data_IF_725625168973
#
_entry.id   IF_725625168973
#
_cell.length_a   1.000
_cell.length_b   1.000
_cell.length_c   1.000
_cell.angle_alpha   90.00
_cell.angle_beta   90.00
_cell.angle_gamma   90.00
#
_symmetry.space_group_name_H-M   'P 1'
#
loop_
_entity.id
_entity.type
_entity.pdbx_description
1 polymer ?
#
# COMPACT_ATOMS: atom_id res chain seq x y z
N UNK A 1 92.22 -13.19 31.82
CA UNK A 1 90.72 -14.45 32.10
C UNK A 1 89.52 -13.72 32.54
N UNK A 2 89.66 -12.57 33.68
CA UNK A 2 88.97 -11.97 34.06
C UNK A 2 87.84 -11.05 33.14
N UNK A 3 89.12 -10.42 32.66
CA UNK A 3 88.58 -9.17 31.35
C UNK A 3 87.64 -9.98 30.28
N UNK A 4 88.38 -11.00 29.97
CA UNK A 4 87.07 -11.78 28.35
C UNK A 4 85.90 -12.01 29.19
N UNK A 5 86.10 -12.32 30.39
CA UNK A 5 84.48 -12.72 31.11
C UNK A 5 83.59 -11.58 31.13
N UNK A 6 84.35 -10.38 31.71
CA UNK A 6 83.83 -9.05 31.55
C UNK A 6 83.06 -8.70 30.27
N UNK A 7 83.69 -8.29 29.20
CA UNK A 7 83.02 -8.57 27.85
C UNK A 7 82.25 -8.97 27.49
N UNK A 8 82.48 -10.62 27.51
CA UNK A 8 81.08 -11.46 27.31
C UNK A 8 80.11 -11.41 28.07
N UNK A 9 80.16 -10.65 29.48
CA UNK A 9 79.12 -10.32 30.10
C UNK A 9 78.07 -9.12 29.71
N UNK A 10 78.99 -8.12 29.36
CA UNK A 10 78.60 -6.62 28.48
C UNK A 10 77.70 -6.87 27.16
N UNK A 11 78.50 -7.49 26.02
CA UNK A 11 77.70 -8.15 25.26
C UNK A 11 76.64 -9.23 25.48
N UNK A 12 76.37 -9.82 26.46
CA UNK A 12 75.21 -10.45 26.34
C UNK A 12 74.01 -9.53 27.50
N UNK A 13 74.46 -8.70 27.95
CA UNK A 13 73.81 -7.47 28.63
C UNK A 13 73.01 -6.89 27.29
N UNK A 14 74.01 -6.18 26.90
CA UNK A 14 74.01 -5.22 25.14
C UNK A 14 72.64 -5.65 24.55
N UNK A 15 73.19 -7.41 24.64
CA UNK A 15 71.63 -8.37 23.60
C UNK A 15 70.29 -8.17 24.20
N UNK A 16 70.61 -8.18 25.41
CA UNK A 16 69.21 -8.62 26.18
C UNK A 16 68.78 -7.16 26.74
N UNK A 17 68.95 -6.00 26.38
CA UNK A 17 68.77 -4.70 26.25
C UNK A 17 68.15 -4.62 24.88
N UNK A 18 69.25 -4.92 23.84
CA UNK A 18 68.00 -4.61 22.32
C UNK A 18 66.73 -5.41 22.24
N UNK A 19 67.07 -6.56 23.09
CA UNK A 19 65.55 -8.05 22.38
C UNK A 19 64.79 -7.55 23.61
N UNK A 20 65.01 -6.60 25.04
CA UNK A 20 63.59 -6.12 25.61
C UNK A 20 62.81 -5.36 24.77
N UNK A 21 63.79 -4.36 24.34
CA UNK A 21 63.62 -2.91 23.41
C UNK A 21 62.44 -3.24 22.10
N UNK A 22 62.92 -4.16 21.67
CA UNK A 22 62.22 -5.07 20.78
C UNK A 22 61.08 -5.48 20.87
N UNK A 23 60.81 -6.12 21.99
CA UNK A 23 59.55 -7.16 22.73
C UNK A 23 58.89 -5.94 23.14
N UNK A 24 59.34 -4.84 23.57
CA UNK A 24 58.42 -3.47 24.00
C UNK A 24 58.00 -3.20 23.04
N UNK A 25 58.50 -2.73 21.85
CA UNK A 25 57.87 -2.14 20.49
C UNK A 25 56.82 -2.84 20.15
N UNK A 26 56.97 -4.14 20.02
CA UNK A 26 56.20 -5.33 19.49
C UNK A 26 54.87 -5.55 20.35
N UNK A 27 54.99 -5.34 21.70
CA UNK A 27 53.86 -5.23 22.82
C UNK A 27 53.27 -3.78 22.50
N UNK A 28 53.79 -2.77 22.07
CA UNK A 28 53.28 -1.75 22.39
C UNK A 28 52.40 -0.98 20.95
N UNK A 29 52.78 -1.67 19.83
CA UNK A 29 52.08 -2.07 18.73
C UNK A 29 50.88 -3.07 18.43
N UNK A 30 51.56 -4.12 19.06
CA UNK A 30 49.88 -5.26 19.70
C UNK A 30 49.12 -4.54 20.10
N UNK A 31 49.49 -3.41 21.19
CA UNK A 31 48.36 -2.79 22.27
C UNK A 31 47.62 -1.76 21.49
N UNK A 32 48.24 -1.08 20.73
CA UNK A 32 47.70 -0.28 19.85
C UNK A 32 46.81 -0.82 19.12
N UNK A 33 47.24 -2.03 18.07
CA UNK A 33 46.06 -2.22 17.40
C UNK A 33 44.69 -3.35 17.68
N UNK A 34 45.69 -3.81 19.28
CA UNK A 34 44.18 -4.43 19.85
C UNK A 34 42.55 -3.06 20.31
N UNK A 35 43.74 -2.15 20.70
CA UNK A 35 42.56 -0.95 20.94
C UNK A 35 41.87 -0.39 19.99
N UNK A 36 42.76 -0.15 18.94
CA UNK A 36 41.37 0.12 17.71
C UNK A 36 40.65 -0.62 17.02
N UNK A 37 40.97 -2.28 17.54
CA UNK A 37 40.40 -3.52 16.66
C UNK A 37 38.68 -2.82 17.57
N UNK A 38 39.22 -3.10 19.30
CA UNK A 38 37.74 -3.27 20.07
C UNK A 38 37.13 -2.03 19.93
N UNK A 39 37.97 -0.87 19.74
CA UNK A 39 36.71 0.43 19.20
C UNK A 39 36.22 0.07 18.01
N UNK A 40 36.64 -0.52 16.93
CA UNK A 40 36.21 -0.68 15.80
C UNK A 40 34.95 -1.62 15.88
N UNK A 41 35.39 -2.95 16.83
CA UNK A 41 34.52 -3.62 17.31
C UNK A 41 33.27 -3.07 18.09
N UNK A 42 33.41 -2.25 18.74
CA UNK A 42 32.41 -1.30 19.90
C UNK A 42 31.28 -0.62 18.53
N UNK A 43 31.72 -0.10 18.05
CA UNK A 43 31.14 0.74 17.00
C UNK A 43 30.29 -0.17 16.07
N UNK A 44 30.96 -1.02 15.22
CA UNK A 44 30.11 -1.82 14.77
C UNK A 44 29.14 -2.64 15.10
N UNK A 45 29.28 -2.95 16.70
CA UNK A 45 28.44 -3.72 17.22
C UNK A 45 26.89 -2.22 17.58
N UNK A 46 27.46 -1.06 18.12
CA UNK A 46 26.06 0.03 18.33
C UNK A 46 25.86 -0.16 16.97
N UNK A 47 25.99 -0.11 15.76
CA UNK A 47 25.67 0.41 14.46
C UNK A 47 24.30 -1.35 14.13
N UNK A 48 25.17 -2.46 14.43
CA UNK A 48 23.81 -3.54 13.98
C UNK A 48 23.07 -3.12 15.18
N UNK A 49 22.78 -2.82 16.66
CA UNK A 49 21.91 -2.87 17.28
C UNK A 49 20.73 -2.28 16.62
N UNK A 50 21.20 -0.90 16.25
CA UNK A 50 20.71 -0.11 15.43
C UNK A 50 20.10 -0.15 14.89
N UNK A 51 20.28 -0.83 13.82
CA UNK A 51 19.88 -1.48 12.31
C UNK A 51 18.95 -2.06 12.43
N UNK A 52 19.13 -3.09 13.40
CA UNK A 52 17.88 -4.45 13.78
C UNK A 52 17.07 -3.43 14.41
N UNK A 53 16.88 -2.44 15.33
CA UNK A 53 15.50 -1.66 15.74
C UNK A 53 15.27 -1.01 14.78
N UNK A 54 15.87 -0.39 14.28
CA UNK A 54 15.06 0.29 12.61
C UNK A 54 14.53 -0.60 11.62
N UNK A 55 15.24 -2.23 11.73
CA UNK A 55 14.12 -3.45 10.59
C UNK A 55 12.89 -3.14 11.32
N UNK A 56 13.14 -3.53 12.65
CA UNK A 56 12.09 -3.88 13.71
C UNK A 56 10.73 -2.94 13.51
N UNK A 57 10.96 -1.45 13.38
CA UNK A 57 9.97 -0.74 13.15
C UNK A 57 9.89 -0.18 11.96
N UNK A 58 10.55 -0.42 11.50
CA UNK A 58 9.92 -0.82 9.39
C UNK A 58 8.92 -2.05 9.34
N UNK A 59 9.50 -3.10 9.96
CA UNK A 59 8.37 -4.06 9.29
C UNK A 59 7.33 -3.77 10.50
N UNK A 60 6.99 -3.15 11.54
CA UNK A 60 5.65 -2.91 12.35
C UNK A 60 4.97 -2.32 11.53
N UNK A 61 5.99 -0.72 11.05
CA UNK A 61 5.08 0.25 10.87
C UNK A 61 4.52 -0.08 9.14
N UNK A 62 5.43 -1.53 8.36
CA UNK A 62 4.47 -1.42 6.72
C UNK A 62 2.94 -2.73 7.51
N UNK A 63 3.50 -3.59 8.41
CA UNK A 63 2.16 -4.70 9.14
C UNK A 63 1.07 -3.38 9.32
N UNK A 64 1.35 -2.78 10.08
CA UNK A 64 0.18 -1.26 10.70
C UNK A 64 -0.59 -0.90 9.33
N UNK A 65 0.54 -0.41 8.52
CA UNK A 65 0.06 0.45 7.32
C UNK A 65 -0.73 -0.61 6.08
N UNK A 66 -0.29 -1.80 6.42
CA UNK A 66 -1.40 -2.73 5.44
C UNK A 66 -3.06 -3.14 6.11
N UNK A 67 -2.45 -2.71 7.36
CA UNK A 67 -3.99 -3.12 8.03
C UNK A 67 -5.07 -2.09 8.32
N UNK A 68 -4.36 -0.49 8.14
CA UNK A 68 -5.11 0.77 8.49
C UNK A 68 -5.58 0.60 6.51
N UNK A 69 -4.99 0.13 5.86
CA UNK A 69 -5.13 -0.07 4.11
C UNK A 69 -6.29 -0.83 3.76
N UNK A 70 -6.14 -2.02 4.87
CA UNK A 70 -7.22 -2.86 4.78
C UNK A 70 -8.43 -2.51 5.55
N UNK A 71 -8.74 -2.27 6.35
CA UNK A 71 -9.91 -1.59 7.21
C UNK A 71 -10.79 -0.97 6.64
N UNK A 72 -9.59 0.27 5.42
CA UNK A 72 -10.55 1.40 4.97
C UNK A 72 -11.03 0.81 3.53
N UNK A 73 -10.37 0.25 2.59
CA UNK A 73 -11.26 -0.68 1.50
C UNK A 73 -12.10 -1.30 1.79
N UNK A 74 -12.31 -2.27 3.02
CA UNK A 74 -12.87 -2.87 3.75
C UNK A 74 -14.24 -2.24 3.95
N UNK A 75 -14.22 -0.84 4.49
CA UNK A 75 -14.89 -0.27 4.76
C UNK A 75 -15.91 0.33 3.79
N UNK A 76 -15.12 1.06 2.71
CA UNK A 76 -15.50 1.79 1.38
C UNK A 76 -16.54 0.96 0.77
N UNK A 77 -15.81 -0.75 -0.27
CA UNK A 77 -16.53 -1.48 -0.43
C UNK A 77 -17.73 -1.96 -0.31
N UNK A 78 -17.77 -2.15 1.49
CA UNK A 78 -18.39 -3.14 2.42
C UNK A 78 -20.17 -1.84 2.11
N UNK A 79 -19.62 -0.38 2.13
CA UNK A 79 -20.23 0.68 1.82
C UNK A 79 -21.12 0.72 0.94
N UNK A 80 -19.94 0.46 -0.36
CA UNK A 80 -20.90 0.57 -2.04
C UNK A 80 -21.75 -1.07 -2.53
N UNK A 81 -21.14 -2.24 -1.62
CA UNK A 81 -22.23 -3.16 -1.93
C UNK A 81 -23.45 -2.91 -1.10
N UNK A 82 -23.33 -2.22 0.41
CA UNK A 82 -24.94 -2.06 0.96
C UNK A 82 -25.87 -1.36 0.06
N UNK A 83 -25.43 -0.09 -0.50
CA UNK A 83 -25.79 0.61 -0.81
C UNK A 83 -26.48 0.10 -2.48
N UNK A 84 -25.69 -0.86 -2.59
CA UNK A 84 -26.16 -1.36 -4.21
C UNK A 84 -27.41 -2.29 -4.02
N UNK A 85 -26.91 -3.40 -3.19
CA UNK A 85 -27.07 -4.80 -2.68
C UNK A 85 -27.97 -4.71 -1.70
N UNK A 86 -27.90 -3.37 -0.96
CA UNK A 86 -28.79 -4.16 0.77
C UNK A 86 -27.48 -4.17 1.94
N UNK A 87 -28.17 -4.21 3.29
CA UNK A 87 -27.10 -4.42 4.23
C UNK A 87 -26.40 -5.56 4.42
N UNK A 88 -27.11 -6.79 4.04
CA UNK A 88 -26.69 -8.02 4.51
C UNK A 88 -24.87 -8.01 3.97
N UNK A 89 -24.39 -7.35 2.86
CA UNK A 89 -23.44 -7.26 2.17
C UNK A 89 -22.48 -6.94 2.99
N UNK A 90 -21.22 -7.92 2.77
CA UNK A 90 -19.91 -6.81 3.60
C UNK A 90 -18.68 -7.81 2.81
N UNK A 91 -17.49 -6.88 3.34
CA UNK A 91 -16.45 -7.26 1.89
C UNK A 91 -15.75 -7.30 2.88
N UNK A 92 -14.49 -8.62 2.94
CA UNK A 92 -13.53 -8.67 3.38
C UNK A 92 -12.19 -9.06 2.40
N UNK A 93 -10.87 -8.55 3.15
CA UNK A 93 -9.59 -8.85 2.54
C UNK A 93 -8.75 -9.65 3.62
N UNK A 94 -8.03 -11.01 3.06
CA UNK A 94 -7.67 -11.72 3.64
C UNK A 94 -6.02 -11.91 3.34
N UNK A 95 -5.66 -11.32 4.28
CA UNK A 95 -3.87 -10.93 4.27
C UNK A 95 -2.82 -12.20 4.61
N UNK A 96 -2.35 -12.43 3.62
CA UNK A 96 -1.62 -14.18 3.68
C UNK A 96 -0.06 -13.70 3.26
N UNK A 97 0.98 -14.27 3.69
CA UNK A 97 2.20 -14.59 3.47
C UNK A 97 2.95 -16.01 3.19
N UNK A 98 2.99 -15.55 1.46
CA UNK A 98 3.26 -17.01 0.81
C UNK A 98 4.71 -16.60 0.82
N UNK A 99 5.72 -17.03 1.44
CA UNK A 99 7.50 -16.83 1.10
C UNK A 99 8.12 -15.52 0.86
N UNK A 100 7.20 -14.87 1.74
CA UNK A 100 7.94 -13.66 1.68
C UNK A 100 7.01 -12.08 0.63
N UNK A 101 6.23 -13.11 0.12
CA UNK A 101 5.29 -12.43 -0.69
C UNK A 101 4.25 -12.45 -0.11
N UNK A 102 3.66 -10.96 0.39
CA UNK A 102 2.03 -10.48 0.57
C UNK A 102 1.27 -10.85 -0.10
N UNK A 103 0.33 -11.68 -0.10
CA UNK A 103 -0.79 -11.90 -0.88
C UNK A 103 -2.19 -11.04 -0.19
N UNK A 104 -2.90 -10.67 -0.70
CA UNK A 104 -4.26 -10.59 -0.36
C UNK A 104 -5.69 -11.37 -1.39
N UNK A 105 -6.54 -11.83 -0.42
CA UNK A 105 -7.63 -12.58 -1.11
C UNK A 105 -8.85 -11.78 -1.07
N UNK A 106 -9.64 -11.38 -2.41
CA UNK A 106 -11.03 -10.96 -1.26
C UNK A 106 -11.89 -11.95 -1.95
N UNK A 107 -13.04 -11.44 -0.63
CA UNK A 107 -14.11 -12.12 -0.33
C UNK A 107 -15.35 -11.05 -0.08
N UNK A 108 -16.46 -11.35 -0.66
CA UNK A 108 -18.01 -11.47 -0.27
C UNK A 108 -18.67 -12.17 0.56
N UNK A 109 -19.35 -11.13 1.76
CA UNK A 109 -19.90 -11.98 2.68
C UNK A 109 -21.25 -11.41 2.84
N UNK A 110 -22.28 -12.64 2.64
CA UNK A 110 -23.63 -12.36 3.32
C UNK A 110 -23.96 -12.94 4.38
N UNK A 111 -25.29 -12.13 4.90
CA UNK A 111 -26.23 -13.07 5.78
C UNK A 111 -27.18 -13.30 5.44
N UNK A 112 -27.11 -15.10 5.32
CA UNK A 112 -28.85 -16.14 4.50
C UNK A 112 -29.05 -16.90 5.52
N UNK A 113 -30.43 -16.37 5.90
CA UNK A 113 -30.78 -17.36 7.12
C UNK A 113 -29.89 -17.30 8.58
N UNK A 114 -29.21 -16.27 9.12
CA UNK A 114 -28.58 -16.14 10.16
C UNK A 114 -27.59 -16.65 10.10
N UNK A 115 -26.71 -17.76 8.92
CA UNK A 115 -25.52 -18.00 8.26
C UNK A 115 -24.76 -16.91 7.53
N UNK A 116 -23.73 -17.10 7.95
CA UNK A 116 -22.84 -15.89 6.83
C UNK A 116 -22.32 -16.88 5.78
N UNK A 117 -22.01 -16.46 4.13
CA UNK A 117 -21.87 -16.96 3.65
C UNK A 117 -20.95 -16.23 2.77
N UNK A 118 -19.58 -16.88 2.68
CA UNK A 118 -18.16 -15.90 2.48
C UNK A 118 -18.14 -16.87 1.20
N UNK A 119 -18.09 -15.95 0.38
CA UNK A 119 -17.33 -16.47 -1.59
C UNK A 119 -16.21 -15.86 -1.90
N UNK A 120 -15.65 -16.05 -2.65
CA UNK A 120 -14.58 -14.88 -3.58
C UNK A 120 -15.65 -14.20 -4.68
N UNK A 121 -15.32 -12.94 -4.90
CA UNK A 121 -16.48 -12.22 -5.53
C UNK A 121 -16.44 -12.96 -7.16
N UNK A 122 -15.36 -14.06 -8.02
CA UNK A 122 -15.37 -14.15 -9.30
C UNK A 122 -16.12 -15.74 -9.07
N UNK A 123 -16.54 -16.26 -7.96
CA UNK A 123 -17.03 -17.47 -7.81
C UNK A 123 -18.58 -17.78 -7.74
N UNK A 124 -19.29 -16.70 -6.88
CA UNK A 124 -20.34 -16.90 -6.49
C UNK A 124 -21.56 -16.08 -6.74
N UNK A 125 -21.04 -14.72 -7.50
CA UNK A 125 -22.00 -13.38 -7.87
C UNK A 125 -21.76 -13.06 -8.85
N UNK A 126 -22.81 -13.31 -9.83
CA UNK A 126 -22.64 -12.88 -11.14
C UNK A 126 -22.22 -11.03 -11.25
N UNK A 127 -21.73 -10.99 -12.79
CA UNK A 127 -20.98 -9.84 -12.88
C UNK A 127 -21.48 -8.27 -12.33
N UNK A 128 -22.18 -8.65 -12.13
CA UNK A 128 -22.93 -7.19 -11.46
C UNK A 128 -22.44 -6.89 -9.98
N UNK A 129 -22.30 -7.90 -9.22
CA UNK A 129 -21.47 -7.91 -8.21
C UNK A 129 -20.00 -7.59 -8.42
N UNK A 130 -19.21 -7.80 -9.17
CA UNK A 130 -17.46 -8.03 -9.54
C UNK A 130 -17.38 -6.58 -9.95
N UNK A 131 -18.91 -5.96 -11.25
CA UNK A 131 -18.61 -4.56 -11.45
C UNK A 131 -18.37 -3.21 -10.27
N UNK A 132 -19.57 -4.11 -9.75
CA UNK A 132 -19.48 -2.60 -8.86
C UNK A 132 -18.23 -2.89 -7.33
N UNK A 133 -17.89 -4.19 -7.30
CA UNK A 133 -16.74 -4.57 -6.32
C UNK A 133 -15.71 -3.74 -7.25
N UNK A 134 -15.02 -3.44 -7.99
CA UNK A 134 -14.12 -3.19 -8.85
C UNK A 134 -14.27 -2.22 -9.20
N UNK A 135 -15.52 -1.15 -9.15
CA UNK A 135 -15.67 0.67 -9.01
C UNK A 135 -15.43 0.94 -7.44
N UNK A 136 -15.96 0.16 -6.85
CA UNK A 136 -15.78 1.02 -5.29
C UNK A 136 -14.11 0.57 -5.06
N UNK A 137 -13.14 -0.33 -5.23
CA UNK A 137 -11.95 -0.44 -5.28
C UNK A 137 -11.23 0.11 -5.59
N UNK A 138 -11.31 0.48 -7.11
CA UNK A 138 -10.90 1.69 -7.76
C UNK A 138 -10.74 3.22 -7.17
N UNK A 139 -12.08 3.69 -6.53
CA UNK A 139 -12.57 4.52 -5.91
C UNK A 139 -11.72 4.92 -4.52
N UNK A 140 -11.80 3.34 -3.78
CA UNK A 140 -11.51 3.04 -2.54
C UNK A 140 -9.70 4.01 -2.88
N UNK A 141 -8.79 2.85 -3.63
CA UNK A 141 -7.49 3.55 -4.33
C UNK A 141 -7.37 5.08 -4.05
N UNK A 142 -8.47 5.65 -5.46
CA UNK A 142 -8.00 6.86 -5.52
C UNK A 142 -7.95 7.74 -4.18
N UNK A 143 -8.99 7.37 -2.83
CA UNK A 143 -9.12 8.16 -2.09
C UNK A 143 -7.84 8.04 -1.09
N UNK A 144 -8.08 6.93 -0.91
CA UNK A 144 -6.62 6.19 0.30
C UNK A 144 -5.15 6.76 -0.13
N UNK A 145 -4.97 6.78 -1.35
CA UNK A 145 -3.51 7.26 -2.28
C UNK A 145 -3.54 8.44 -1.53
N UNK A 146 -2.04 8.61 -0.71
CA UNK A 146 -0.80 9.88 -0.65
C UNK A 146 0.27 10.19 -1.62
N UNK A 147 0.42 11.23 -1.76
CA UNK A 147 -0.47 12.62 -1.74
C UNK A 147 -1.90 12.25 -2.63
N UNK A 148 -3.21 13.25 -1.88
CA UNK A 148 -4.35 13.02 -2.66
C UNK A 148 -4.07 13.06 -4.39
N UNK A 149 -4.81 12.41 -4.70
CA UNK A 149 -4.95 12.48 -6.18
C UNK A 149 -5.61 13.34 -6.94
N UNK A 150 -5.93 14.63 -7.13
CA UNK A 150 -6.40 15.79 -7.84
C UNK A 150 -7.18 14.86 -8.98
N UNK A 151 -8.48 15.52 -9.38
CA UNK A 151 -9.21 15.36 -10.69
C UNK A 151 -10.22 14.41 -10.58
N UNK A 152 -11.10 14.45 -11.86
CA UNK A 152 -12.00 13.73 -12.27
C UNK A 152 -11.98 12.23 -12.09
N UNK A 153 -13.06 11.37 -11.39
CA UNK A 153 -12.90 10.48 -12.03
C UNK A 153 -13.31 9.79 -13.32
N UNK A 154 -12.92 9.16 -14.29
CA UNK A 154 -13.05 8.53 -15.71
C UNK A 154 -13.78 7.40 -15.62
N UNK A 155 -14.97 6.98 -15.70
CA UNK A 155 -15.79 5.90 -16.27
C UNK A 155 -16.18 5.27 -17.36
N UNK A 156 -16.08 4.46 -18.00
CA UNK A 156 -16.27 3.74 -18.99
C UNK A 156 -17.22 2.89 -19.25
N UNK A 157 -18.41 3.22 -19.42
CA UNK A 157 -19.39 1.97 -19.16
C UNK A 157 -19.13 1.46 -18.03
N UNK A 158 -19.49 2.03 -16.57
CA UNK A 158 -19.55 1.14 -15.73
C UNK A 158 -20.98 0.66 -14.98
N UNK A 159 -20.79 -0.57 -14.46
CA UNK A 159 -21.52 -1.44 -14.33
C UNK A 159 -22.81 -2.16 -15.43
N UNK A 160 -21.67 -2.17 -16.93
CA UNK A 160 -22.52 -2.97 -17.40
C UNK A 160 -22.85 -4.73 -17.43
N UNK A 161 -22.69 -5.05 -16.48
CA UNK A 161 -23.16 -6.09 -16.10
C UNK A 161 -24.07 -6.02 -14.96
N UNK A 162 -24.53 -5.09 -14.19
CA UNK A 162 -25.40 -4.80 -13.20
C UNK A 162 -26.86 -4.59 -14.21
N UNK A 163 -27.91 -5.53 -13.15
CA UNK A 163 -28.79 -5.66 -13.52
C UNK A 163 -29.38 -4.09 -13.53
N UNK A 164 -30.33 -3.89 -14.55
CA UNK A 164 -31.62 -2.80 -14.56
C UNK A 164 -32.04 -2.35 -13.16
N UNK A 165 -32.13 -3.12 -12.34
CA UNK A 165 -32.75 -2.45 -10.78
C UNK A 165 -31.57 -2.04 -9.89
N UNK A 166 -30.59 -2.49 -10.30
CA UNK A 166 -28.99 -1.94 -9.17
C UNK A 166 -28.91 -0.87 -10.08
N UNK A 167 -29.46 -0.87 -11.01
CA UNK A 167 -28.44 0.42 -11.91
C UNK A 167 -28.86 2.35 -10.86
N UNK A 168 -29.87 2.55 -10.98
CA UNK A 168 -30.27 3.84 -9.95
C UNK A 168 -29.33 3.39 -8.45
N UNK A 169 -29.25 2.67 -7.79
CA UNK A 169 -28.90 2.41 -6.56
C UNK A 169 -27.30 2.52 -6.91
N UNK A 170 -26.20 2.08 -7.86
CA UNK A 170 -25.15 2.10 -8.20
C UNK A 170 -25.41 3.90 -8.31
N UNK A 171 -26.30 4.19 -9.24
CA UNK A 171 -26.17 5.81 -9.35
C UNK A 171 -25.36 6.66 -8.14
N UNK A 172 -26.89 6.43 -7.72
CA UNK A 172 -26.79 7.06 -6.02
C UNK A 172 -25.40 6.77 -5.29
N UNK A 173 -24.81 5.74 -4.92
CA UNK A 173 -23.96 5.64 -4.71
C UNK A 173 -22.79 6.50 -5.56
N UNK A 174 -22.34 6.32 -6.52
CA UNK A 174 -22.04 7.03 -7.58
C UNK A 174 -21.63 9.00 -6.95
N UNK A 175 -23.10 9.28 -6.88
CA UNK A 175 -23.57 10.45 -6.71
C UNK A 175 -23.03 10.97 -4.94
N UNK A 176 -23.42 10.42 -4.62
CA UNK A 176 -22.82 10.31 -2.75
C UNK A 176 -20.90 10.16 -2.41
N UNK A 177 -20.35 9.46 -3.25
CA UNK A 177 -19.29 10.19 -3.53
C UNK A 177 -18.45 11.26 -4.11
N UNK A 178 -19.06 11.58 -4.88
CA UNK A 178 -19.08 13.15 -5.37
C UNK A 178 -19.25 14.27 -4.60
N UNK A 179 -20.44 14.35 -3.66
CA UNK A 179 -20.56 14.80 -2.84
C UNK A 179 -19.26 14.94 -1.44
N UNK A 180 -19.52 13.11 -1.10
CA UNK A 180 -18.67 13.22 0.60
C UNK A 180 -17.11 14.00 -0.36
N UNK A 181 -16.64 13.58 -1.16
CA UNK A 181 -15.16 13.61 -1.28
C UNK A 181 -14.71 15.02 -2.61
N UNK A 182 -15.73 15.53 -3.05
CA UNK A 182 -16.11 16.86 -3.73
C UNK A 182 -15.11 16.62 -5.16
N UNK A 183 -15.48 15.13 -5.77
CA UNK A 183 -15.10 14.78 -6.91
C UNK A 183 -16.19 15.14 -8.35
N UNK A 184 -15.36 15.14 -8.84
CA UNK A 184 -16.15 15.12 -10.46
C UNK A 184 -16.35 13.80 -11.22
N UNK A 185 -17.26 13.38 -11.47
CA UNK A 185 -17.58 12.05 -12.22
C UNK A 185 -17.97 12.31 -13.31
N UNK A 186 -16.99 11.54 -14.44
CA UNK A 186 -17.31 12.10 -16.19
C UNK A 186 -17.32 10.66 -16.87
N UNK A 187 -18.38 10.04 -16.87
CA UNK A 187 -18.51 8.87 -17.44
C UNK A 187 -19.53 8.57 -19.13
N UNK A 188 -18.92 7.81 -19.85
CA UNK A 188 -19.69 7.56 -21.21
C UNK A 188 -20.21 6.16 -20.91
N UNK A 189 -22.00 6.00 -20.98
CA UNK A 189 -22.44 5.09 -21.27
C UNK A 189 -23.36 5.31 -22.22
N UNK A 190 -24.17 4.12 -22.61
CA UNK A 190 -25.33 4.25 -23.67
C UNK A 190 -27.18 4.12 -22.57
N UNK A 191 -26.49 3.72 -21.32
CA UNK A 191 -27.45 3.49 -20.82
C UNK A 191 -28.35 5.18 -20.37
N UNK A 192 -29.57 4.44 -20.56
CA UNK A 192 -30.45 6.20 -20.17
C UNK A 192 -30.77 6.73 -19.00
N UNK A 193 -30.81 5.49 -17.84
CA UNK A 193 -31.03 6.17 -16.59
C UNK A 193 -29.85 6.44 -15.72
N UNK A 194 -28.97 6.44 -16.13
CA UNK A 194 -27.26 7.05 -15.72
C UNK A 194 -27.26 8.35 -16.56
N UNK A 195 -28.22 8.45 -17.82
CA UNK A 195 -27.90 9.82 -18.76
C UNK A 195 -28.98 10.63 -17.74
N UNK A 196 -30.37 10.58 -17.45
CA UNK A 196 -31.16 11.16 -16.54
C UNK A 196 -30.82 11.52 -15.55
N UNK A 197 -30.17 10.52 -14.53
CA UNK A 197 -29.87 11.10 -13.42
C UNK A 197 -28.54 11.97 -13.11
N UNK A 198 -27.55 12.39 -14.32
CA UNK A 198 -26.50 12.46 -14.33
C UNK A 198 -26.55 14.55 -14.01
N UNK A 199 -25.75 15.18 -13.56
CA UNK A 199 -25.75 16.79 -13.66
C UNK A 199 -25.87 17.28 -15.13
N UNK A 200 -25.24 16.73 -15.78
CA UNK A 200 -25.19 17.24 -17.00
C UNK A 200 -25.14 16.26 -18.14
N UNK A 201 -25.82 16.00 -18.72
CA UNK A 201 -25.63 15.06 -20.29
C UNK A 201 -24.90 15.50 -21.34
N UNK A 202 -24.60 14.42 -21.95
CA UNK A 202 -23.94 15.22 -23.50
C UNK A 202 -24.20 13.72 -24.25
N UNK A 203 -24.38 14.16 -25.47
CA UNK A 203 -25.23 12.91 -26.69
C UNK A 203 -24.14 13.15 -27.82
N UNK A 204 -23.29 11.73 -28.11
CA UNK A 204 -22.71 12.13 -29.23
C UNK A 204 -23.02 11.19 -30.07
N UNK A 205 -23.32 11.67 -31.49
CA UNK A 205 -24.13 10.65 -32.26
C UNK A 205 -23.11 11.03 -33.98
N UNK A 206 -23.40 10.13 -34.87
CA UNK A 206 -22.72 9.88 -35.84
C UNK A 206 -23.39 10.69 -36.82
N UNK A 207 -22.95 11.81 -37.19
CA UNK A 207 -23.62 12.46 -39.17
C UNK A 207 -22.62 12.65 -39.81
N UNK A 208 -23.00 12.31 -40.92
CA UNK A 208 -22.28 12.58 -42.52
C UNK A 208 -20.47 11.30 -42.10
N UNK A 209 -20.71 10.96 -41.06
CA UNK A 209 -19.06 10.72 -40.51
C UNK A 209 -18.06 11.48 -39.86
N UNK A 210 -18.91 12.41 -39.07
CA UNK A 210 -18.14 13.39 -38.23
C UNK A 210 -19.42 13.02 -36.70
N UNK A 211 -18.67 12.86 -35.58
CA UNK A 211 -19.21 13.24 -34.34
C UNK A 211 -19.86 14.26 -33.81
N UNK A 212 -21.00 14.32 -33.98
CA UNK A 212 -21.69 15.88 -33.38
C UNK A 212 -22.06 15.47 -32.24
N UNK A 213 -21.93 16.74 -31.23
CA UNK A 213 -22.33 16.70 -29.88
C UNK A 213 -23.21 17.36 -29.52
N UNK A 214 -24.80 16.84 -29.11
CA UNK A 214 -25.74 18.11 -28.47
C UNK A 214 -25.71 17.59 -27.01
N UNK A 215 -25.69 19.11 -26.39
CA UNK A 215 -26.41 18.87 -24.76
C UNK A 215 -27.32 19.28 -24.74
N UNK A 216 -28.04 17.97 -23.81
CA UNK A 216 -29.44 18.14 -23.30
C UNK A 216 -29.73 19.34 -22.15
N UNK A 217 -30.39 19.62 -22.75
CA UNK A 217 -31.40 20.95 -21.78
C UNK A 217 -31.53 20.27 -20.38
N UNK A 218 -31.50 20.96 -19.20
CA UNK A 218 -31.93 20.52 -17.65
C UNK A 218 -33.00 20.53 -17.94
N UNK A 219 -34.21 19.54 -17.67
CA UNK A 219 -35.50 19.37 -17.51
C UNK A 219 -35.83 19.72 -16.47
N UNK A 220 -34.77 20.71 -15.51
CA UNK A 220 -35.15 20.63 -13.99
C UNK A 220 -35.40 22.67 -14.20
N UNK A 221 -36.56 22.91 -13.52
CA UNK A 221 -37.59 23.79 -13.77
C UNK A 221 -37.02 24.80 -12.05
N UNK A 222 -35.89 24.74 -12.38
CA UNK A 222 -35.52 25.72 -10.76
C UNK A 222 -34.37 26.62 -11.53
N UNK A 223 -35.33 28.09 -12.30
CA UNK A 223 -34.75 29.37 -11.89
C UNK A 223 -34.32 29.85 -10.61
N UNK A 224 -33.33 30.07 -10.03
CA UNK A 224 -33.05 31.30 -9.15
C UNK A 224 -32.91 32.41 -9.99
#
# INVERSE_FOLDING_TARGET
MEQLRLEKLEQQLLSAQKELAKRKGIRDRIVEQKNEVEAKWQQLNKERDLLEKVQILLQKSSDHAREQAKMQLETLVTKALQYVFGPMFRFEIELSDHGGNPTAEFYVITEWNGKPIRNKPQDSRGGGVVDIISLALRIALLETIRPRLQGPIMLDEPGKHVSEDFVVPMIEFLKSICETFGRQVIMVTHNTHLTEAADQAFFVRLSSGKSVVNREPRLDNRRI
#
